data_IF_082350529119
#
_entry.id   IF_082350529119
#
_cell.length_a   1.000
_cell.length_b   1.000
_cell.length_c   1.000
_cell.angle_alpha   90.00
_cell.angle_beta   90.00
_cell.angle_gamma   90.00
#
_symmetry.space_group_name_H-M   'P 1'
#
loop_
_entity.id
_entity.type
_entity.pdbx_description
1 polymer ?
#
# COMPACT_ATOMS: atom_id res chain seq x y z
N UNK A 1 35.07 -10.48 26.73
CA UNK A 1 33.31 -10.44 25.78
C UNK A 1 32.28 -10.53 26.79
N UNK A 2 31.89 -9.73 26.77
CA UNK A 2 30.76 -9.18 27.76
C UNK A 2 28.95 -10.80 27.35
N UNK A 3 29.51 -11.44 27.49
CA UNK A 3 28.19 -12.92 27.61
C UNK A 3 26.82 -12.41 28.36
N UNK A 4 26.07 -11.05 28.00
CA UNK A 4 25.15 -10.88 28.78
C UNK A 4 24.39 -10.96 28.29
N UNK A 5 23.51 -12.06 28.34
CA UNK A 5 21.97 -11.65 27.90
C UNK A 5 20.98 -10.92 28.77
N UNK A 6 20.53 -9.86 27.85
CA UNK A 6 19.88 -8.47 28.53
C UNK A 6 18.63 -9.05 28.83
N UNK A 7 17.35 -8.42 29.71
CA UNK A 7 16.14 -8.69 29.84
C UNK A 7 15.57 -8.13 28.71
N UNK A 8 15.94 -6.89 28.27
CA UNK A 8 15.49 -6.52 26.51
C UNK A 8 15.27 -8.17 25.84
N UNK A 9 17.34 -8.10 25.46
CA UNK A 9 17.06 -9.08 24.52
C UNK A 9 16.14 -10.92 24.73
N UNK A 10 16.29 -10.93 26.13
CA UNK A 10 15.60 -12.16 26.45
C UNK A 10 13.52 -11.96 25.88
N UNK A 11 13.79 -11.05 26.31
CA UNK A 11 12.08 -10.37 25.59
C UNK A 11 11.80 -10.18 24.20
N UNK A 12 12.36 -9.73 23.69
CA UNK A 12 12.91 -9.61 22.00
C UNK A 12 12.38 -11.21 21.92
N UNK A 13 13.62 -12.35 22.05
CA UNK A 13 13.69 -13.93 21.88
C UNK A 13 12.08 -14.49 22.40
N UNK A 14 11.70 -13.96 23.05
CA UNK A 14 10.14 -14.67 23.83
C UNK A 14 9.27 -14.45 22.77
N UNK A 15 9.38 -13.06 22.45
CA UNK A 15 8.03 -12.41 21.33
C UNK A 15 8.42 -13.16 19.98
N UNK A 16 8.97 -12.62 19.80
CA UNK A 16 9.60 -13.46 18.12
C UNK A 16 9.14 -15.15 18.67
N UNK A 17 9.74 -16.15 19.40
CA UNK A 17 9.01 -17.36 19.21
C UNK A 17 7.38 -17.45 19.66
N UNK A 18 6.87 -16.24 20.57
CA UNK A 18 5.12 -16.43 20.16
C UNK A 18 4.73 -15.96 18.72
N UNK A 19 5.35 -14.79 18.15
CA UNK A 19 5.00 -14.80 16.79
C UNK A 19 5.10 -16.07 15.47
N UNK A 20 6.45 -17.10 15.95
CA UNK A 20 6.48 -17.86 15.17
C UNK A 20 5.52 -19.26 15.69
N UNK A 21 5.10 -19.55 16.90
CA UNK A 21 4.21 -20.12 17.34
C UNK A 21 2.92 -19.74 16.62
N UNK A 22 2.55 -18.10 17.16
CA UNK A 22 1.14 -17.66 16.29
C UNK A 22 0.65 -17.98 14.43
N UNK A 23 1.85 -18.30 13.82
CA UNK A 23 2.16 -18.37 12.11
C UNK A 23 1.90 -19.57 12.09
N UNK A 24 2.48 -20.66 13.17
CA UNK A 24 2.45 -22.37 13.29
C UNK A 24 0.89 -22.77 13.42
N UNK A 25 -0.08 -21.84 14.06
CA UNK A 25 -1.61 -22.25 14.32
C UNK A 25 -1.62 -22.90 15.65
N UNK A 26 -0.41 -22.64 16.97
CA UNK A 26 -0.43 -23.14 17.60
C UNK A 26 -1.02 -22.53 18.63
N UNK A 27 -0.95 -21.27 18.98
CA UNK A 27 -1.47 -20.02 19.93
C UNK A 27 -2.08 -19.41 19.38
N UNK A 28 -2.96 -18.61 20.02
CA UNK A 28 -3.79 -17.36 19.60
C UNK A 28 -3.04 -16.15 19.85
N UNK A 29 -2.84 -14.85 19.52
CA UNK A 29 -2.20 -14.03 19.59
C UNK A 29 -3.72 -12.58 19.32
N UNK A 30 -3.46 -11.59 20.11
CA UNK A 30 -4.12 -10.77 19.35
C UNK A 30 -3.99 -9.73 18.15
N UNK A 31 -4.42 -10.09 17.28
CA UNK A 31 -3.78 -9.39 16.33
C UNK A 31 -4.70 -8.47 15.46
N UNK A 32 -4.26 -7.55 14.62
CA UNK A 32 -4.84 -6.55 13.84
C UNK A 32 -4.68 -7.02 12.05
N UNK A 33 -5.60 -6.93 11.50
CA UNK A 33 -5.30 -6.82 9.87
C UNK A 33 -5.55 -5.30 9.39
N UNK A 34 -3.96 -5.44 8.99
CA UNK A 34 -3.43 -3.76 9.03
C UNK A 34 -4.00 -3.62 7.26
N UNK A 35 -4.78 -3.03 6.67
CA UNK A 35 -5.01 -2.63 5.34
C UNK A 35 -3.50 -2.27 4.42
N UNK A 36 -3.64 -3.44 3.56
CA UNK A 36 -2.27 -3.21 3.26
C UNK A 36 -2.07 -1.84 2.14
N UNK A 37 -2.99 -0.86 2.07
CA UNK A 37 -2.68 0.06 1.53
C UNK A 37 -4.31 1.07 1.91
N UNK A 38 -4.42 1.93 3.15
CA UNK A 38 -5.81 2.08 3.92
C UNK A 38 -5.47 3.58 2.89
N UNK A 39 -7.36 4.05 3.26
CA UNK A 39 -7.23 5.02 2.46
C UNK A 39 -6.48 6.51 2.20
N UNK A 40 -5.72 7.02 4.12
CA UNK A 40 -5.00 7.64 3.62
C UNK A 40 -3.75 7.67 2.65
N UNK A 41 -3.45 6.39 2.96
CA UNK A 41 -1.86 6.16 1.87
C UNK A 41 -2.04 6.54 0.40
N UNK A 42 -3.39 5.93 -0.36
CA UNK A 42 -3.88 6.48 -1.43
C UNK A 42 -3.90 8.10 -1.66
N UNK A 43 -4.35 8.70 -0.68
CA UNK A 43 -4.50 10.28 -0.79
C UNK A 43 -3.28 10.67 -0.74
N UNK A 44 -2.29 9.89 0.07
CA UNK A 44 -0.91 10.50 0.39
C UNK A 44 -0.04 10.49 -1.18
N UNK A 45 -0.35 9.35 -2.17
CA UNK A 45 0.27 8.98 -3.08
C UNK A 45 -0.27 9.67 -4.26
N UNK A 46 -2.06 10.03 -4.28
CA UNK A 46 -2.29 10.91 -5.22
C UNK A 46 -1.81 12.42 -5.09
N UNK A 47 -1.71 12.88 -3.66
CA UNK A 47 -1.36 14.03 -3.12
C UNK A 47 0.47 14.66 -4.03
N UNK A 48 1.00 13.34 -4.27
CA UNK A 48 2.48 13.43 -4.60
C UNK A 48 2.44 13.56 -5.78
N UNK A 49 2.01 13.19 -6.69
CA UNK A 49 1.97 13.09 -8.14
C UNK A 49 1.00 13.90 -8.90
N UNK A 50 -0.44 14.35 -8.29
CA UNK A 50 -1.19 15.23 -8.55
C UNK A 50 -1.63 16.06 -7.40
N UNK A 51 -2.38 16.96 -7.95
CA UNK A 51 -2.99 18.03 -7.15
C UNK A 51 -4.43 17.63 -6.73
N UNK A 52 -5.27 17.40 -7.89
CA UNK A 52 -6.39 16.70 -7.62
C UNK A 52 -6.90 15.46 -8.30
N UNK A 53 -8.08 14.41 -7.93
CA UNK A 53 -8.36 13.40 -8.37
C UNK A 53 -8.69 13.61 -10.40
N UNK A 54 -9.28 14.82 -10.37
CA UNK A 54 -9.44 14.96 -11.77
C UNK A 54 -8.23 15.10 -12.53
N UNK A 55 -6.89 15.94 -12.06
CA UNK A 55 -5.63 16.01 -12.24
C UNK A 55 -5.01 14.32 -12.38
N UNK A 56 -5.03 13.55 -11.47
CA UNK A 56 -4.54 12.14 -11.34
C UNK A 56 -5.41 11.24 -12.54
N UNK A 57 -6.44 11.67 -12.76
CA UNK A 57 -7.30 11.12 -14.33
C UNK A 57 -6.81 11.54 -15.23
N UNK A 58 -6.81 12.75 -15.37
CA UNK A 58 -6.31 13.04 -17.04
C UNK A 58 -4.59 12.84 -17.10
N UNK A 59 -3.94 12.63 -16.10
CA UNK A 59 -2.51 12.10 -16.09
C UNK A 59 -2.88 10.36 -15.98
N UNK A 60 -3.31 9.67 -15.31
CA UNK A 60 -2.98 8.11 -15.58
C UNK A 60 -4.31 7.23 -16.08
N UNK A 61 -5.45 7.97 -16.53
CA UNK A 61 -6.64 7.58 -17.06
C UNK A 61 -7.33 6.67 -16.23
N UNK A 62 -6.71 7.14 -14.75
CA UNK A 62 -7.78 5.69 -13.74
C UNK A 62 -8.66 7.25 -13.06
N UNK A 63 -10.21 6.80 -13.11
CA UNK A 63 -11.50 8.16 -13.19
C UNK A 63 -11.31 8.55 -11.90
N UNK A 64 -11.08 9.84 -11.86
CA UNK A 64 -11.13 10.75 -10.52
C UNK A 64 -12.62 10.13 -9.21
N UNK A 65 -13.49 9.47 -9.52
CA UNK A 65 -14.62 8.55 -8.51
C UNK A 65 -13.70 7.82 -8.31
N UNK A 66 -13.42 6.65 -9.02
CA UNK A 66 -12.85 5.76 -8.62
C UNK A 66 -11.31 5.82 -7.42
N UNK A 67 -10.83 6.79 -7.90
CA UNK A 67 -9.68 7.58 -6.75
C UNK A 67 -10.65 7.86 -5.77
N UNK A 68 -11.30 8.44 -5.76
CA UNK A 68 -12.14 9.17 -4.41
C UNK A 68 -12.72 8.20 -3.81
N UNK A 69 -13.29 7.28 -4.36
CA UNK A 69 -14.02 6.35 -3.27
C UNK A 69 -12.76 5.48 -2.30
N UNK A 70 -11.74 5.43 -3.60
CA UNK A 70 -10.87 4.65 -2.46
C UNK A 70 -9.97 5.63 -1.70
N UNK A 71 -9.72 6.87 -1.66
CA UNK A 71 -9.38 8.25 -0.55
C UNK A 71 -10.38 7.99 0.44
N UNK A 72 -11.96 7.81 0.60
CA UNK A 72 -12.85 7.62 1.11
C UNK A 72 -13.00 6.32 1.97
N UNK A 73 -12.26 5.79 1.96
CA UNK A 73 -12.69 4.15 1.68
C UNK A 73 -13.77 3.29 2.00
N UNK A 74 -14.70 3.98 0.93
CA UNK A 74 -16.11 3.64 0.53
C UNK A 74 -15.87 2.24 -0.19
N UNK A 75 -14.55 2.23 -1.14
CA UNK A 75 -14.39 1.29 -1.96
C UNK A 75 -12.67 0.80 -1.44
N UNK A 76 -11.86 -0.61 -1.21
CA UNK A 76 -10.68 -1.11 -1.38
C UNK A 76 -10.41 -1.16 -3.07
N UNK A 77 -8.82 -0.59 -3.20
CA UNK A 77 -8.40 -0.97 -4.74
C UNK A 77 -8.14 -2.23 -4.35
N UNK A 78 -8.25 -3.31 -5.87
CA UNK A 78 -7.90 -4.53 -5.54
C UNK A 78 -6.46 -4.95 -5.93
N UNK A 79 -5.99 -5.98 -6.20
CA UNK A 79 -4.46 -6.38 -5.92
C UNK A 79 -3.68 -5.45 -7.05
N UNK A 80 -4.25 -5.64 -8.27
CA UNK A 80 -4.15 -5.18 -9.59
C UNK A 80 -3.65 -3.46 -8.98
N UNK A 81 -4.69 -3.02 -8.81
CA UNK A 81 -4.99 -1.47 -8.39
C UNK A 81 -3.96 -0.90 -7.29
N UNK A 82 -3.77 -1.92 -6.36
CA UNK A 82 -2.40 -1.60 -4.84
C UNK A 82 -1.56 -1.61 -5.86
N UNK A 83 -0.96 -2.93 -6.73
CA UNK A 83 0.31 -2.63 -7.40
C UNK A 83 0.12 -1.13 -8.18
N UNK A 84 -0.33 -0.92 -9.33
CA UNK A 84 -0.13 0.19 -10.18
C UNK A 84 -0.09 1.62 -9.43
N UNK A 85 -1.01 1.34 -8.14
CA UNK A 85 -1.11 2.69 -7.12
C UNK A 85 0.75 2.89 -6.91
N UNK A 86 1.21 1.62 -6.68
CA UNK A 86 2.87 1.39 -5.98
C UNK A 86 3.53 2.23 -7.47
N UNK A 87 3.28 1.52 -8.07
CA UNK A 87 4.12 1.62 -10.02
C UNK A 87 4.08 3.21 -10.18
N UNK A 88 2.83 3.79 -9.97
CA UNK A 88 3.15 5.43 -10.09
C UNK A 88 3.33 6.17 -9.16
N UNK A 89 3.64 6.00 -7.85
CA UNK A 89 4.67 6.46 -6.42
C UNK A 89 5.67 6.17 -7.01
N UNK A 90 6.59 5.00 -7.16
CA UNK A 90 7.68 5.14 -7.83
C UNK A 90 8.35 5.58 -9.07
N UNK A 91 7.63 5.46 -9.70
CA UNK A 91 7.73 5.89 -11.24
C UNK A 91 6.55 6.46 -12.00
N UNK A 92 5.88 7.49 -12.06
CA UNK A 92 4.73 7.93 -12.20
C UNK A 92 4.89 8.36 -13.92
N UNK A 93 6.19 8.62 -14.12
CA UNK A 93 6.18 9.14 -15.82
C UNK A 93 6.26 7.96 -16.52
N UNK A 94 6.77 6.97 -16.36
CA UNK A 94 6.49 5.58 -17.18
C UNK A 94 5.11 5.18 -17.32
N UNK A 95 4.28 5.30 -16.27
CA UNK A 95 2.50 5.39 -16.19
C UNK A 95 1.73 5.81 -16.94
N UNK A 96 2.35 7.35 -16.68
CA UNK A 96 1.76 8.41 -17.83
C UNK A 96 1.74 8.20 -19.47
N UNK A 97 2.86 7.42 -19.30
CA UNK A 97 3.66 7.43 -20.96
C UNK A 97 3.31 6.33 -21.68
N UNK A 98 2.45 5.31 -20.29
CA UNK A 98 1.32 3.80 -20.98
C UNK A 98 -0.11 4.44 -20.98
N UNK A 99 -0.38 5.14 -20.11
CA UNK A 99 -1.71 5.89 -20.34
C UNK A 99 -1.83 6.83 -21.84
N UNK A 100 -0.66 7.40 -21.91
CA UNK A 100 -0.89 8.25 -23.27
C UNK A 100 -0.95 7.24 -24.70
N UNK A 101 -0.43 6.54 -24.51
CA UNK A 101 0.05 5.51 -25.69
C UNK A 101 -1.41 4.49 -25.37
N UNK A 102 -2.10 4.34 -25.08
CA UNK A 102 -3.36 3.14 -24.56
C UNK A 102 -4.15 4.29 -25.00
N UNK A 103 -4.22 5.20 -24.42
CA UNK A 103 -5.51 6.18 -25.26
C UNK A 103 -5.19 6.53 -26.81
N UNK A 104 -3.80 6.98 -27.39
CA UNK A 104 -3.77 7.17 -28.85
C UNK A 104 -4.46 6.08 -29.71
N UNK A 105 -4.25 4.07 -29.16
CA UNK A 105 -4.06 2.96 -30.10
C UNK A 105 -5.93 3.08 -29.77
N UNK A 106 -6.77 3.72 -29.43
CA UNK A 106 -8.21 3.66 -28.77
C UNK A 106 -8.83 4.61 -29.76
N UNK A 107 -8.58 5.19 -30.40
CA UNK A 107 -8.64 6.11 -31.53
C UNK A 107 -8.36 5.96 -32.57
#
# INVERSE_FOLDING_TARGET
MTDKRTDIGLGIEEGLREALAWKRGEIALETRNVDPMPPARIKAIRKKVARSAAAFEKRFGIPASTVSNWEQGRRKPDPAARLLLSVIEINPEAVEQAARQQAAASV
#
